data_IF_664857263407
#
_entry.id   IF_664857263407
#
_cell.length_a   1.000
_cell.length_b   1.000
_cell.length_c   1.000
_cell.angle_alpha   90.00
_cell.angle_beta   90.00
_cell.angle_gamma   90.00
#
_symmetry.space_group_name_H-M   'P 1'
#
loop_
_entity.id
_entity.type
_entity.pdbx_description
1 polymer ?
#
# COMPACT_ATOMS: atom_id res chain seq x y z
N UNK A 1 -14.76 -4.01 2.08
CA UNK A 1 -14.94 -4.47 0.78
C UNK A 1 -13.45 -3.85 -0.11
N UNK A 2 -13.15 -2.77 0.17
CA UNK A 2 -12.14 -1.64 -0.51
C UNK A 2 -10.56 -2.25 -0.47
N UNK A 3 -10.14 -2.41 0.71
CA UNK A 3 -9.03 -3.10 1.16
C UNK A 3 -8.68 -4.22 0.28
N UNK A 4 -9.67 -5.24 -0.02
CA UNK A 4 -9.12 -6.68 -0.58
C UNK A 4 -9.18 -6.30 -2.24
N UNK A 5 -9.79 -5.49 -2.22
CA UNK A 5 -9.90 -4.94 -4.16
C UNK A 5 -8.77 -4.35 -4.38
N UNK A 6 -8.15 -3.20 -3.51
CA UNK A 6 -6.76 -2.64 -3.71
C UNK A 6 -5.69 -3.77 -3.49
N UNK A 7 -5.61 -4.46 -2.59
CA UNK A 7 -4.54 -5.73 -2.67
C UNK A 7 -4.39 -6.63 -3.93
N UNK A 8 -5.69 -7.02 -3.84
CA UNK A 8 -5.78 -8.10 -5.19
C UNK A 8 -5.18 -6.98 -6.60
N UNK A 9 -5.61 -5.80 -6.65
CA UNK A 9 -5.38 -5.05 -7.76
C UNK A 9 -3.68 -4.76 -7.57
N UNK A 10 -2.97 -4.50 -6.23
CA UNK A 10 -1.86 -4.12 -6.10
C UNK A 10 -1.04 -5.37 -6.51
N UNK A 11 -1.04 -6.92 -6.34
CA UNK A 11 -0.89 -7.75 -6.31
C UNK A 11 -0.70 -8.96 -7.56
N UNK A 12 -1.73 -8.06 -8.23
CA UNK A 12 -2.13 -8.53 -9.87
C UNK A 12 -0.71 -8.06 -10.55
N UNK A 13 -0.65 -6.57 -10.33
CA UNK A 13 0.43 -5.50 -10.80
C UNK A 13 1.79 -5.89 -10.71
N UNK A 14 1.99 -6.65 -9.75
CA UNK A 14 3.55 -6.79 -9.24
C UNK A 14 3.43 -8.59 -9.83
N UNK A 15 3.00 -9.18 -9.76
CA UNK A 15 3.00 -10.62 -9.91
C UNK A 15 2.98 -10.25 -11.67
N UNK A 16 2.35 -9.09 -12.67
CA UNK A 16 2.71 -8.77 -13.95
C UNK A 16 4.14 -8.32 -14.81
N UNK A 17 4.72 -7.61 -13.06
CA UNK A 17 5.83 -7.38 -13.55
C UNK A 17 6.63 -7.87 -13.06
N UNK A 18 6.64 -8.94 -12.57
CA UNK A 18 7.63 -9.82 -11.66
C UNK A 18 7.79 -11.35 -12.98
N UNK A 19 6.70 -11.53 -13.84
CA UNK A 19 6.13 -12.33 -14.61
C UNK A 19 7.27 -11.96 -16.06
N UNK A 20 6.60 -10.57 -16.27
CA UNK A 20 7.61 -10.32 -17.45
C UNK A 20 8.72 -9.40 -17.40
N UNK A 21 9.34 -9.10 -16.18
CA UNK A 21 10.40 -8.04 -15.77
C UNK A 21 11.52 -7.74 -16.96
N UNK A 22 11.68 -9.05 -17.86
CA UNK A 22 12.85 -8.98 -18.86
C UNK A 22 12.53 -8.36 -20.19
N UNK A 23 10.96 -8.46 -20.61
CA UNK A 23 10.37 -8.03 -21.96
C UNK A 23 9.80 -6.77 -21.54
N UNK A 24 9.49 -6.25 -20.63
CA UNK A 24 8.41 -5.21 -20.36
C UNK A 24 9.70 -3.64 -20.74
N UNK A 25 9.00 -3.04 -21.32
CA UNK A 25 9.82 -1.30 -21.81
C UNK A 25 9.55 -0.70 -20.61
N UNK A 26 10.40 0.76 -20.18
CA UNK A 26 10.27 1.39 -19.07
C UNK A 26 8.22 2.25 -19.39
N UNK A 27 8.16 2.64 -20.15
CA UNK A 27 6.48 2.71 -19.79
C UNK A 27 5.74 1.79 -19.44
N UNK A 28 5.68 0.92 -19.82
CA UNK A 28 4.75 -0.40 -18.88
C UNK A 28 5.43 -0.27 -17.90
N UNK A 29 6.47 -0.45 -17.29
CA UNK A 29 7.25 -0.96 -16.16
C UNK A 29 6.28 0.24 -15.42
N UNK A 30 6.61 2.14 -15.37
CA UNK A 30 5.94 2.82 -15.02
C UNK A 30 4.47 2.92 -14.83
N UNK A 31 3.77 2.58 -15.97
CA UNK A 31 2.06 2.21 -15.85
C UNK A 31 2.05 1.11 -15.15
N UNK A 32 2.66 -0.12 -14.87
CA UNK A 32 2.38 -1.44 -13.63
C UNK A 32 2.29 -0.94 -12.05
N UNK A 33 3.76 0.09 -12.22
CA UNK A 33 4.27 0.88 -10.92
C UNK A 33 2.99 2.06 -10.48
N UNK A 34 2.49 2.58 -11.30
CA UNK A 34 1.05 3.49 -11.15
C UNK A 34 -0.09 2.56 -10.89
N UNK A 35 -0.36 1.54 -11.04
CA UNK A 35 -1.50 0.75 -10.79
C UNK A 35 -1.28 0.19 -9.59
N UNK A 36 0.33 -0.12 -9.19
CA UNK A 36 0.49 -1.15 -8.28
C UNK A 36 0.37 0.10 -6.77
N UNK A 37 0.92 1.31 -6.64
CA UNK A 37 0.68 2.23 -5.82
C UNK A 37 -0.76 3.19 -5.83
N UNK A 38 -1.29 2.68 -7.13
CA UNK A 38 -2.81 3.06 -6.89
C UNK A 38 -3.48 2.43 -6.10
N UNK A 39 -3.57 1.14 -6.15
CA UNK A 39 -3.74 -0.18 -5.70
C UNK A 39 -3.35 -0.14 -3.90
N UNK A 40 -2.10 0.70 -3.97
CA UNK A 40 -1.70 0.40 -2.43
C UNK A 40 -2.61 1.68 -1.76
N UNK A 41 -2.08 2.70 -2.03
CA UNK A 41 -3.28 3.90 -1.37
C UNK A 41 -4.59 3.47 -1.11
N UNK A 42 -5.38 2.83 -2.23
CA UNK A 42 -6.61 2.59 -1.53
C UNK A 42 -7.03 1.65 -0.55
N UNK A 43 -6.22 0.61 -0.41
CA UNK A 43 -5.58 -0.81 0.86
C UNK A 43 -5.76 0.30 2.16
N UNK A 44 -4.21 1.04 2.02
CA UNK A 44 -3.68 1.95 2.98
C UNK A 44 -4.96 3.05 3.66
N UNK A 45 -4.98 3.70 2.64
CA UNK A 45 -6.47 4.95 3.10
C UNK A 45 -7.75 4.35 3.73
N UNK A 46 -7.43 3.16 3.20
CA UNK A 46 -9.11 2.62 3.94
C UNK A 46 -8.34 1.85 5.22
N UNK A 47 -7.54 1.39 5.33
CA UNK A 47 -6.94 0.62 6.14
C UNK A 47 -7.12 1.30 7.70
N UNK A 48 -6.53 2.62 7.27
CA UNK A 48 -5.99 3.94 8.05
C UNK A 48 -7.57 4.39 8.80
N UNK A 49 -8.12 4.56 7.70
CA UNK A 49 -9.44 5.07 8.45
C UNK A 49 -10.21 4.13 9.29
N UNK A 50 -10.47 2.48 8.74
CA UNK A 50 -11.40 1.79 9.78
C UNK A 50 -10.41 1.72 11.09
N UNK A 51 -8.91 1.30 10.85
CA UNK A 51 -8.30 1.46 12.23
C UNK A 51 -8.77 2.59 13.22
N UNK A 52 -8.60 4.02 13.05
CA UNK A 52 -8.99 5.16 13.94
C UNK A 52 -10.39 5.46 14.03
N UNK A 53 -11.23 5.24 12.98
CA UNK A 53 -12.50 4.87 13.46
C UNK A 53 -13.58 4.10 14.47
N UNK A 54 -12.25 2.81 14.35
CA UNK A 54 -12.46 2.19 16.06
C UNK A 54 -11.64 2.69 17.36
N UNK A 55 -11.30 3.97 17.44
CA UNK A 55 -10.55 4.80 18.63
C UNK A 55 -11.99 5.57 18.98
N UNK A 56 -11.57 6.15 20.01
CA UNK A 56 -12.49 7.32 20.07
C UNK A 56 -11.24 8.21 19.58
N UNK A 57 -11.98 9.22 19.52
CA UNK A 57 -11.61 11.00 18.89
C UNK A 57 -10.29 11.53 19.17
N UNK A 58 -10.33 11.59 20.62
CA UNK A 58 -9.16 11.66 21.58
C UNK A 58 -8.28 10.92 21.34
N UNK A 59 -7.72 9.93 21.37
CA UNK A 59 -6.78 8.97 20.74
C UNK A 59 -6.18 8.64 19.05
N UNK A 60 -6.85 9.32 18.20
CA UNK A 60 -6.86 9.64 16.88
C UNK A 60 -5.37 9.87 16.50
N UNK A 61 -4.91 11.02 17.41
CA UNK A 61 -3.51 11.28 17.48
C UNK A 61 -2.59 10.26 17.30
N UNK A 62 -3.03 9.36 18.43
CA UNK A 62 -1.80 8.60 18.89
C UNK A 62 -2.03 7.27 17.87
N UNK A 63 -2.78 6.88 17.42
CA UNK A 63 -3.37 5.71 16.42
C UNK A 63 -2.40 6.01 15.13
N UNK A 64 -2.40 7.80 14.51
CA UNK A 64 -1.95 8.05 13.89
C UNK A 64 -0.14 7.72 13.67
N UNK A 65 0.33 8.17 14.88
CA UNK A 65 1.59 8.43 15.65
C UNK A 65 1.99 6.75 15.40
N UNK A 66 1.50 5.52 15.97
CA UNK A 66 1.48 3.94 15.57
C UNK A 66 0.97 3.77 14.42
N UNK A 67 0.90 4.16 13.12
CA UNK A 67 0.73 4.11 11.67
C UNK A 67 2.05 4.57 11.42
N UNK A 68 2.55 5.94 11.73
CA UNK A 68 3.82 6.35 10.95
C UNK A 68 4.67 5.60 11.29
N UNK A 69 4.72 5.20 12.92
CA UNK A 69 6.01 4.03 13.30
C UNK A 69 5.80 2.98 12.35
N UNK A 70 4.61 2.22 12.36
CA UNK A 70 4.79 0.87 11.67
C UNK A 70 5.29 1.14 10.09
N UNK A 71 4.57 2.56 9.27
CA UNK A 71 5.81 3.21 8.34
C UNK A 71 7.23 2.71 8.27
N UNK A 72 7.67 3.89 9.48
CA UNK A 72 8.98 3.93 9.69
C UNK A 72 9.58 2.39 9.59
N UNK A 73 9.23 1.86 10.71
CA UNK A 73 9.68 0.41 10.53
C UNK A 73 9.91 -1.13 9.69
N UNK A 74 8.46 -0.44 8.67
CA UNK A 74 8.39 -1.21 7.74
C UNK A 74 9.43 -0.80 6.23
N UNK A 75 9.69 0.68 6.26
CA UNK A 75 10.36 0.82 5.56
C UNK A 75 12.16 0.46 5.75
N UNK A 76 12.10 0.65 6.94
CA UNK A 76 13.91 0.40 7.42
C UNK A 76 13.87 -0.90 7.29
N UNK A 77 12.91 -2.07 7.34
CA UNK A 77 13.01 -3.81 6.83
C UNK A 77 13.32 -3.73 5.30
N UNK A 78 12.35 -2.91 4.75
CA UNK A 78 12.85 -3.14 2.97
C UNK A 78 13.88 -2.94 2.85
N UNK A 79 14.94 -2.43 3.35
CA UNK A 79 16.54 -2.05 3.14
C UNK A 79 17.29 -2.98 3.95
N UNK A 80 17.01 -3.56 4.48
CA UNK A 80 18.25 -3.93 5.62
C UNK A 80 18.18 -5.19 4.95
#
# INVERSE_FOLDING_TARGET
>A
MPILTGVSVSLLSLFLMISFSKDLSNIEIAILYAVYYGGYGMSFSSLMTSGLTSLEKKDHAQGNAIFNTLQQFSGALGTA
#
